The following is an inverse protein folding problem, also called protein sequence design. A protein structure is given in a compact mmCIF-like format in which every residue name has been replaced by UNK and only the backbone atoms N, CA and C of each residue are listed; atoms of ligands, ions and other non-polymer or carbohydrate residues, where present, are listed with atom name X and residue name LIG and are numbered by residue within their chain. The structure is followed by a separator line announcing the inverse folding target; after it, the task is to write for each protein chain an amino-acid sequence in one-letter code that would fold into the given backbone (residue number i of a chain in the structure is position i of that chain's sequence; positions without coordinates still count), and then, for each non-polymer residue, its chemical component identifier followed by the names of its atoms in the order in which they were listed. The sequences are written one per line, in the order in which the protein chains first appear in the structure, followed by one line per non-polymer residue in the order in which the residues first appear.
data_IF_637618745083
#
_entry.id   IF_637618745083
#
_cell.length_a   1.000
_cell.length_b   1.000
_cell.length_c   1.000
_cell.angle_alpha   90.00
_cell.angle_beta   90.00
_cell.angle_gamma   90.00
#
_symmetry.space_group_name_H-M   'P 1'
#
loop_
_entity.id
_entity.type
_entity.pdbx_description
1 polymer ?
#
# COMPACT_ATOMS: atom_id res chain seq x y z
N UNK A 1 -3.22 -27.49 -9.71
CA UNK A 1 -2.18 -26.60 -9.61
C UNK A 1 -0.81 -26.87 -9.32
N UNK A 2 0.06 -26.22 -10.18
CA UNK A 2 1.34 -26.42 -9.95
C UNK A 2 2.11 -25.83 -8.92
N UNK A 3 2.34 -26.80 -7.68
CA UNK A 3 3.15 -26.13 -6.36
C UNK A 3 4.29 -26.19 -6.58
N UNK A 4 5.49 -26.55 -7.78
CA UNK A 4 6.64 -26.77 -7.86
C UNK A 4 7.22 -25.40 -8.59
N UNK A 5 5.86 -25.13 -8.83
CA UNK A 5 6.09 -23.49 -10.25
C UNK A 5 5.63 -22.19 -8.55
N UNK A 6 5.30 -22.72 -7.81
CA UNK A 6 4.58 -21.81 -6.65
C UNK A 6 6.18 -22.03 -5.99
N UNK A 7 6.84 -22.86 -5.52
CA UNK A 7 8.03 -22.74 -5.05
C UNK A 7 8.96 -22.35 -5.55
N UNK A 8 9.17 -22.51 -6.42
CA UNK A 8 10.25 -21.31 -7.56
C UNK A 8 10.12 -19.95 -7.13
N UNK A 9 8.52 -19.25 -7.81
CA UNK A 9 8.37 -17.93 -7.40
C UNK A 9 8.37 -17.45 -6.38
N UNK A 10 8.67 -18.42 -4.83
CA UNK A 10 8.50 -17.93 -3.41
C UNK A 10 9.82 -18.16 -3.05
N UNK A 11 10.87 -18.39 -3.90
CA UNK A 11 12.51 -18.81 -3.51
C UNK A 11 12.78 -17.39 -3.95
N UNK A 12 12.65 -17.21 -5.26
CA UNK A 12 13.37 -15.29 -5.87
C UNK A 12 13.14 -14.12 -4.45
N UNK A 13 14.57 -13.90 -4.21
CA UNK A 13 13.92 -12.56 -3.54
C UNK A 13 13.48 -11.46 -4.80
N UNK A 14 12.11 -11.25 -4.35
CA UNK A 14 11.79 -10.42 -4.83
C UNK A 14 11.52 -8.81 -4.27
N UNK A 15 11.99 -8.59 -2.97
CA UNK A 15 11.92 -7.67 -2.40
C UNK A 15 11.97 -6.17 -2.90
N UNK A 16 10.85 -5.19 -2.66
CA UNK A 16 10.95 -3.85 -3.46
C UNK A 16 12.42 -2.96 -3.70
N UNK A 17 13.17 -3.21 -5.27
CA UNK A 17 13.74 -2.67 -6.11
C UNK A 17 14.91 -3.97 -6.32
N UNK A 18 14.23 -5.39 -6.31
CA UNK A 18 15.06 -6.54 -6.19
C UNK A 18 14.04 -7.70 -7.68
N UNK A 19 12.61 -7.30 -7.57
CA UNK A 19 11.61 -7.11 -8.12
C UNK A 19 12.25 -8.39 -9.88
N UNK A 20 13.34 -6.93 -10.82
CA UNK A 20 13.31 -7.63 -11.40
C UNK A 20 13.99 -9.15 -11.99
N UNK A 21 14.70 -9.76 -11.25
CA UNK A 21 14.69 -11.06 -11.33
C UNK A 21 13.65 -12.13 -11.17
N UNK A 22 12.44 -11.80 -10.46
CA UNK A 22 11.24 -12.93 -11.01
C UNK A 22 10.59 -12.23 -11.93
N UNK A 23 10.63 -11.17 -12.57
CA UNK A 23 10.06 -10.52 -13.93
C UNK A 23 10.79 -11.35 -15.20
N UNK A 24 12.12 -11.33 -14.83
CA UNK A 24 13.13 -12.00 -15.85
C UNK A 24 12.73 -13.41 -16.20
N UNK A 25 12.37 -14.42 -15.06
CA UNK A 25 11.99 -15.66 -14.61
C UNK A 25 10.52 -16.09 -14.84
N UNK A 26 9.89 -15.09 -14.86
CA UNK A 26 8.27 -15.42 -14.91
C UNK A 26 8.19 -15.18 -16.26
N UNK A 27 8.84 -14.52 -17.03
CA UNK A 27 8.49 -13.66 -18.37
C UNK A 27 9.45 -15.14 -19.15
N UNK A 28 10.77 -15.74 -19.41
CA UNK A 28 11.02 -16.71 -19.98
C UNK A 28 10.34 -18.00 -19.57
N UNK A 29 9.18 -18.02 -18.48
CA UNK A 29 8.63 -19.81 -18.17
C UNK A 29 7.50 -19.11 -18.73
N UNK A 30 6.83 -18.18 -19.21
CA UNK A 30 5.32 -17.91 -19.75
C UNK A 30 6.06 -17.80 -21.43
N UNK A 31 7.16 -17.18 -21.46
CA UNK A 31 7.33 -16.92 -23.27
C UNK A 31 7.48 -18.44 -23.69
N UNK A 32 8.19 -19.83 -23.16
CA UNK A 32 8.28 -21.01 -22.59
C UNK A 32 7.09 -21.89 -24.03
N UNK A 33 6.02 -21.45 -23.07
CA UNK A 33 4.60 -21.94 -23.70
C UNK A 33 3.72 -21.52 -24.89
N UNK A 34 4.64 -20.15 -25.70
CA UNK A 34 4.14 -19.89 -26.86
C UNK A 34 3.15 -18.28 -26.65
N UNK A 35 3.19 -18.01 -25.34
CA UNK A 35 1.98 -16.61 -25.04
C UNK A 35 2.92 -15.41 -25.58
N UNK A 36 2.09 -14.56 -25.96
CA UNK A 36 2.79 -13.45 -26.37
C UNK A 36 3.11 -12.55 -24.80
N UNK A 37 4.51 -12.24 -24.50
CA UNK A 37 5.20 -11.80 -23.45
C UNK A 37 5.68 -10.59 -23.57
N UNK A 38 5.63 -9.39 -22.88
CA UNK A 38 5.88 -8.27 -22.73
C UNK A 38 6.28 -7.91 -21.85
N UNK A 39 7.95 -7.29 -21.70
CA UNK A 39 8.72 -6.60 -21.04
C UNK A 39 8.60 -5.10 -21.16
N UNK A 40 7.93 -4.51 -19.95
CA UNK A 40 8.49 -2.79 -19.98
C UNK A 40 9.17 -2.75 -18.73
N UNK A 41 10.21 -1.77 -19.29
CA UNK A 41 11.20 -1.52 -18.16
C UNK A 41 10.43 -0.37 -17.32
N UNK A 42 10.84 -0.36 -15.81
CA UNK A 42 9.91 0.77 -15.36
C UNK A 42 11.75 2.03 -14.73
N UNK A 43 12.30 1.36 -14.33
CA UNK A 43 13.91 1.93 -13.56
C UNK A 43 14.30 0.62 -12.63
N UNK A 44 15.54 1.33 -12.59
CA UNK A 44 16.36 1.20 -11.43
C UNK A 44 16.56 -0.44 -11.55
N UNK A 45 16.52 -1.59 -12.92
CA UNK A 45 16.38 -3.40 -13.28
C UNK A 45 15.33 -3.45 -12.76
N UNK A 46 14.03 -2.78 -12.72
CA UNK A 46 12.60 -3.16 -12.22
C UNK A 46 11.74 -3.29 -13.79
N UNK A 47 11.44 -4.27 -13.94
CA UNK A 47 10.24 -4.25 -15.09
C UNK A 47 8.47 -5.26 -14.40
N UNK A 48 7.85 -4.29 -15.29
CA UNK A 48 6.55 -4.97 -15.56
C UNK A 48 6.70 -5.92 -16.42
N UNK A 49 5.69 -7.01 -16.63
CA UNK A 49 5.47 -8.27 -17.10
C UNK A 49 4.29 -8.05 -17.42
N UNK A 50 3.63 -8.22 -18.99
CA UNK A 50 2.47 -8.37 -19.53
C UNK A 50 2.35 -9.55 -20.30
N UNK A 51 1.78 -10.62 -20.10
CA UNK A 51 1.12 -11.84 -20.86
C UNK A 51 -0.36 -11.89 -21.47
N UNK A 52 -0.50 -12.11 -22.94
CA UNK A 52 -1.84 -11.75 -23.43
C UNK A 52 -2.29 -13.23 -24.36
N UNK A 53 -3.30 -13.39 -24.35
CA UNK A 53 -3.76 -14.33 -25.19
C UNK A 53 -5.18 -13.59 -26.28
N UNK A 54 -4.55 -13.66 -27.05
CA UNK A 54 -5.39 -12.15 -27.87
C UNK A 54 -5.19 -11.08 -27.69
N UNK A 55 -6.47 -10.57 -27.31
CA UNK A 55 -6.17 -8.74 -27.19
C UNK A 55 -7.32 -8.61 -26.12
N UNK A 56 -6.68 -8.53 -25.26
CA UNK A 56 -7.01 -8.45 -23.85
C UNK A 56 -8.22 -7.46 -23.20
N UNK A 57 -9.64 -8.17 -23.23
CA UNK A 57 -10.27 -7.05 -22.46
C UNK A 57 -10.90 -6.90 -21.40
N UNK A 58 -9.82 -8.05 -20.52
CA UNK A 58 -10.05 -8.16 -18.94
C UNK A 58 -8.63 -8.61 -19.03
N UNK A 59 -7.43 -7.93 -17.75
CA UNK A 59 -6.69 -8.54 -17.38
C UNK A 59 -6.59 -8.79 -15.73
N UNK A 60 -6.06 -9.64 -15.18
CA UNK A 60 -5.49 -10.19 -14.00
C UNK A 60 -4.55 -8.99 -13.80
N UNK A 61 -4.05 -8.76 -12.39
CA UNK A 61 -3.06 -7.75 -12.42
C UNK A 61 -2.84 -8.02 -10.72
N UNK A 62 -1.37 -7.95 -10.58
CA UNK A 62 -0.68 -8.06 -9.35
C UNK A 62 0.15 -7.84 -9.07
N UNK A 63 0.96 -7.61 -7.65
CA UNK A 63 2.23 -7.14 -8.14
C UNK A 63 3.74 -8.11 -7.83
N UNK A 64 4.95 -7.93 -8.31
CA UNK A 64 6.12 -8.68 -8.32
C UNK A 64 6.45 -8.49 -6.93
N UNK A 65 6.98 -6.90 -6.25
CA UNK A 65 7.67 -6.78 -5.23
C UNK A 65 7.25 -7.57 -4.00
N UNK A 66 7.93 -7.19 -2.89
CA UNK A 66 7.38 -8.02 -1.32
C UNK A 66 8.25 -6.61 -0.66
N UNK A 67 7.17 -6.45 0.44
CA UNK A 67 8.00 -5.71 1.48
C UNK A 67 9.50 -6.67 1.77
N UNK A 68 10.55 -5.82 2.72
CA UNK A 68 11.87 -6.33 3.07
C UNK A 68 11.29 -6.55 4.73
N UNK A 69 11.96 -7.75 5.31
CA UNK A 69 12.49 -8.42 4.67
C UNK A 69 12.51 -10.07 4.15
N UNK A 70 12.77 -10.38 3.37
CA UNK A 70 13.30 -11.34 2.08
C UNK A 70 13.17 -12.72 3.59
N UNK A 71 11.65 -13.44 3.70
CA UNK A 71 11.91 -14.54 4.31
C UNK A 71 11.20 -16.24 3.41
N UNK A 72 12.55 -17.09 3.76
CA UNK A 72 12.20 -17.87 2.78
C UNK A 72 11.15 -19.08 3.03
N UNK A 73 10.80 -19.25 1.78
CA UNK A 73 9.24 -20.41 2.23
C UNK A 73 9.55 -21.65 2.80
N UNK A 74 8.67 -21.97 3.71
CA UNK A 74 7.94 -23.58 3.73
C UNK A 74 6.84 -23.29 3.86
N UNK A 75 6.76 -24.92 3.94
CA UNK A 75 5.33 -25.46 3.88
C UNK A 75 4.87 -26.31 5.19
N UNK A 76 4.04 -26.10 5.73
CA UNK A 76 3.34 -26.80 6.94
C UNK A 76 1.78 -27.25 6.91
N UNK A 77 1.82 -28.81 8.00
CA UNK A 77 0.37 -28.63 7.64
C UNK A 77 -0.40 -27.95 8.62
N UNK A 78 -1.67 -27.39 8.79
CA UNK A 78 -2.47 -26.56 9.36
C UNK A 78 -2.60 -27.52 10.47
N UNK A 79 -2.82 -26.71 11.78
CA UNK A 79 -2.64 -27.60 13.01
C UNK A 79 -4.40 -26.92 13.97
N UNK A 80 -5.05 -28.21 14.34
CA UNK A 80 -6.49 -28.14 14.93
C UNK A 80 -8.15 -28.50 13.87
N UNK A 81 -8.72 -27.53 13.83
CA UNK A 81 -10.15 -28.32 12.74
C UNK A 81 -9.58 -28.10 11.18
N UNK A 82 -8.64 -27.55 10.73
CA UNK A 82 -7.91 -27.79 9.63
C UNK A 82 -6.80 -28.24 9.14
N UNK A 83 -6.41 -29.42 10.06
CA UNK A 83 -5.51 -30.35 9.59
C UNK A 83 -5.07 -30.89 8.55
N UNK A 84 -6.18 -31.01 7.80
CA UNK A 84 -6.06 -31.47 6.04
C UNK A 84 -5.76 -30.40 5.38
N UNK A 85 -5.21 -29.18 6.01
CA UNK A 85 -4.87 -27.75 4.43
C UNK A 85 -3.62 -27.79 4.77
N UNK A 86 -2.63 -27.25 3.67
CA UNK A 86 -0.89 -26.82 3.71
C UNK A 86 -1.68 -25.33 3.94
N UNK A 87 -0.16 -24.71 4.18
CA UNK A 87 -0.04 -23.85 5.13
C UNK A 87 1.55 -23.03 4.04
N UNK A 88 1.89 -22.31 3.11
CA UNK A 88 2.86 -21.95 2.70
C UNK A 88 3.25 -20.51 3.47
N UNK A 89 4.01 -20.56 4.31
CA UNK A 89 4.81 -19.56 5.17
C UNK A 89 6.08 -19.20 4.58
N UNK A 90 5.89 -17.79 4.65
CA UNK A 90 6.70 -16.72 4.39
C UNK A 90 6.78 -15.74 3.48
N UNK A 91 7.69 -14.77 3.16
CA UNK A 91 7.49 -13.25 2.64
C UNK A 91 6.96 -13.69 0.85
N UNK A 92 5.85 -12.93 0.98
CA UNK A 92 5.48 -12.67 -0.50
C UNK A 92 4.29 -13.84 -0.78
N UNK A 93 4.17 -15.10 0.25
CA UNK A 93 3.34 -15.89 0.17
C UNK A 93 1.88 -15.76 0.30
N UNK A 94 1.43 -14.66 0.90
CA UNK A 94 0.19 -14.20 0.96
C UNK A 94 0.32 -12.67 0.21
N UNK A 95 0.95 -11.82 -0.17
CA UNK A 95 1.20 -10.60 -0.79
C UNK A 95 2.49 -10.02 -1.29
N UNK A 96 2.72 -10.53 -2.91
CA UNK A 96 1.60 -11.25 -3.61
C UNK A 96 2.00 -11.79 -4.49
N UNK A 97 3.14 -12.99 -3.95
CA UNK A 97 3.08 -14.38 -5.18
C UNK A 97 1.97 -15.49 -4.83
N UNK A 98 1.11 -15.26 -3.99
CA UNK A 98 0.07 -16.00 -3.72
C UNK A 98 -0.73 -15.93 -4.74
N UNK A 99 -1.09 -14.57 -5.33
CA UNK A 99 -2.09 -13.70 -6.01
C UNK A 99 -1.31 -14.41 -7.52
N UNK A 100 -0.44 -13.75 -7.57
CA UNK A 100 0.26 -14.14 -9.04
C UNK A 100 0.17 -15.78 -9.46
N UNK A 101 0.51 -16.32 -8.25
CA UNK A 101 -0.01 -17.98 -8.50
C UNK A 101 -1.33 -18.35 -9.24
N UNK A 102 -2.07 -17.57 -7.97
CA UNK A 102 -3.57 -17.72 -8.25
C UNK A 102 -4.31 -17.58 -9.56
N UNK A 103 -3.71 -15.89 -10.32
CA UNK A 103 -4.09 -15.94 -11.38
C UNK A 103 -3.60 -16.51 -12.19
N UNK A 104 -2.07 -17.04 -12.50
CA UNK A 104 -1.35 -18.11 -13.75
C UNK A 104 -2.33 -18.86 -13.68
N UNK A 105 -2.58 -19.76 -12.44
CA UNK A 105 -2.95 -21.25 -13.19
C UNK A 105 -4.91 -21.03 -12.97
N UNK A 106 -5.25 -19.51 -12.91
CA UNK A 106 -6.40 -19.24 -13.33
C UNK A 106 -6.52 -18.93 -15.12
N UNK A 107 -5.47 -18.40 -15.69
CA UNK A 107 -4.98 -18.20 -17.29
C UNK A 107 -4.99 -19.94 -17.75
N UNK A 108 -4.38 -20.45 -17.13
CA UNK A 108 -4.19 -21.95 -17.53
C UNK A 108 -5.45 -22.47 -17.66
N UNK A 109 -6.53 -22.17 -17.03
CA UNK A 109 -7.81 -23.02 -16.61
C UNK A 109 -8.18 -22.62 -17.97
N UNK A 110 -8.35 -21.00 -18.38
CA UNK A 110 -9.26 -20.25 -19.05
C UNK A 110 -8.59 -20.65 -20.68
N UNK A 111 -7.42 -20.70 -20.83
CA UNK A 111 -6.87 -20.93 -21.79
C UNK A 111 -7.23 -22.69 -22.55
N UNK A 112 -7.16 -23.62 -21.31
CA UNK A 112 -7.77 -24.87 -21.72
C UNK A 112 -8.86 -25.54 -22.04
N UNK A 113 -9.74 -23.88 -21.83
CA UNK A 113 -11.39 -23.65 -22.21
C UNK A 113 -11.66 -23.22 -23.49
N UNK A 114 -10.58 -22.48 -23.75
CA UNK A 114 -10.12 -21.87 -25.08
C UNK A 114 -10.44 -20.67 -25.24
N UNK A 115 -10.68 -20.09 -23.70
CA UNK A 115 -11.19 -18.65 -24.02
C UNK A 115 -9.80 -17.57 -24.14
N UNK A 116 -10.26 -16.42 -24.73
CA UNK A 116 -9.36 -15.74 -25.02
C UNK A 116 -9.61 -14.32 -24.86
N UNK A 117 -9.05 -13.26 -25.04
CA UNK A 117 -9.22 -11.84 -24.79
C UNK A 117 -9.01 -11.58 -22.96
N UNK A 118 -8.05 -12.15 -22.95
CA UNK A 118 -7.57 -11.50 -21.53
C UNK A 118 -5.92 -11.42 -21.42
N UNK A 119 -5.10 -11.00 -20.11
CA UNK A 119 -4.12 -10.83 -20.20
C UNK A 119 -3.81 -11.10 -18.49
N UNK A 120 -2.69 -10.98 -18.24
CA UNK A 120 -2.01 -11.54 -16.76
C UNK A 120 -0.84 -10.14 -16.96
N UNK A 121 -1.13 -9.55 -16.01
CA UNK A 121 -0.22 -8.03 -15.71
C UNK A 121 0.95 -8.34 -14.58
N UNK A 122 1.81 -8.25 -14.57
CA UNK A 122 2.65 -8.09 -12.95
C UNK A 122 3.56 -6.68 -12.87
N UNK A 123 3.09 -6.07 -11.79
CA UNK A 123 3.95 -4.62 -12.10
C UNK A 123 4.80 -4.58 -10.49
N UNK A 124 6.02 -3.55 -10.88
CA UNK A 124 7.04 -3.60 -10.49
C UNK A 124 5.91 -2.44 -9.25
N UNK A 125 6.89 -2.79 -7.82
CA UNK A 125 6.98 -1.69 -6.77
C UNK A 125 5.68 -0.69 -6.44
N UNK A 126 4.45 -1.76 -6.34
CA UNK A 126 3.98 -1.43 -5.63
C UNK A 126 3.83 -0.87 -4.22
N UNK A 127 4.32 -1.67 -3.34
CA UNK A 127 5.39 -1.33 -2.02
C UNK A 127 5.81 -0.32 -2.01
N UNK A 128 5.78 0.51 -2.73
CA UNK A 128 6.92 1.43 -2.34
C UNK A 128 6.42 2.61 -3.05
N UNK A 129 5.33 3.15 -3.88
CA UNK A 129 4.15 3.75 -4.17
C UNK A 129 3.96 3.69 -5.05
N UNK A 130 3.61 2.44 -6.36
CA UNK A 130 3.05 1.76 -7.30
C UNK A 130 3.52 2.45 -8.40
N UNK A 131 4.99 2.12 -8.80
CA UNK A 131 5.40 3.21 -10.02
C UNK A 131 5.35 2.50 -11.13
N UNK A 132 5.73 1.37 -10.89
CA UNK A 132 5.04 0.22 -12.12
C UNK A 132 3.57 0.28 -12.67
N UNK A 133 2.72 0.46 -11.92
CA UNK A 133 1.11 0.69 -12.15
C UNK A 133 1.27 2.07 -13.13
N UNK A 134 1.73 3.08 -12.39
CA UNK A 134 2.12 4.57 -13.38
C UNK A 134 2.73 4.52 -14.76
N UNK A 135 3.90 3.69 -14.41
CA UNK A 135 4.56 3.51 -15.58
C UNK A 135 4.04 2.74 -17.27
N UNK A 136 3.03 1.81 -16.83
CA UNK A 136 1.92 0.97 -17.38
C UNK A 136 1.17 1.54 -17.88
N UNK A 137 0.29 2.79 -17.08
CA UNK A 137 -0.44 3.72 -17.25
C UNK A 137 -0.04 4.73 -18.48
N UNK A 138 1.15 4.86 -18.04
CA UNK A 138 1.79 6.02 -19.58
C UNK A 138 1.86 5.75 -20.56
N UNK A 139 2.21 3.99 -20.61
CA UNK A 139 2.85 3.36 -21.68
C UNK A 139 2.14 2.56 -22.51
N UNK A 140 0.88 2.55 -21.87
CA UNK A 140 -0.11 1.05 -22.38
C UNK A 140 -1.42 1.51 -21.95
N UNK A 141 -2.27 1.15 -23.34
CA UNK A 141 -3.73 1.61 -23.36
C UNK A 141 -5.00 1.29 -22.48
N UNK A 142 -3.97 -0.08 -22.14
CA UNK A 142 -5.01 -0.91 -20.85
C UNK A 142 -6.05 -1.79 -21.50
N UNK A 143 -7.35 -1.92 -20.90
CA UNK A 143 -8.41 -2.80 -21.63
C UNK A 143 -9.49 -1.85 -20.94
N UNK A 144 -10.83 -3.14 -21.23
CA UNK A 144 -11.84 -2.86 -20.17
C UNK A 144 -11.95 -2.93 -19.03
N UNK A 145 -11.62 -4.00 -18.76
CA UNK A 145 -11.46 -4.72 -17.30
C UNK A 145 -9.97 -4.92 -16.45
N UNK A 146 -10.14 -4.44 -15.44
CA UNK A 146 -8.95 -4.97 -14.71
C UNK A 146 -9.28 -5.79 -13.18
N UNK A 147 -8.48 -6.51 -12.94
CA UNK A 147 -8.78 -7.45 -11.86
C UNK A 147 -7.74 -7.87 -10.46
N UNK A 148 -7.40 -6.82 -10.28
CA UNK A 148 -6.27 -6.46 -9.21
C UNK A 148 -6.30 -7.22 -8.10
N UNK A 149 -5.49 -8.12 -8.11
CA UNK A 149 -5.02 -9.35 -6.63
C UNK A 149 -4.25 -8.64 -5.62
N UNK A 150 -5.21 -8.45 -4.63
CA UNK A 150 -4.83 -8.51 -3.19
C UNK A 150 -5.50 -8.94 -2.16
N UNK A 151 -4.81 -9.23 -0.86
CA UNK A 151 -4.86 -10.23 0.41
C UNK A 151 -6.48 -9.76 0.78
N UNK A 152 -7.66 -10.18 0.12
CA UNK A 152 -9.21 -9.82 0.31
C UNK A 152 -9.45 -10.99 0.90
N UNK A 153 -9.38 -12.03 1.20
CA UNK A 153 -10.11 -13.30 2.11
C UNK A 153 -10.76 -13.58 0.43
N UNK A 154 -11.10 -13.97 -0.16
CA UNK A 154 -11.11 -14.20 -1.55
C UNK A 154 -12.90 -13.32 -1.56
N UNK A 155 -12.84 -12.22 -0.94
CA UNK A 155 -14.07 -11.43 -0.81
C UNK A 155 -13.48 -10.38 -2.18
N UNK A 156 -15.06 -9.60 -2.65
CA UNK A 156 -14.36 -8.80 -3.52
C UNK A 156 -14.67 -7.53 -3.01
N UNK A 157 -13.59 -6.40 -3.05
CA UNK A 157 -13.77 -5.36 -2.10
C UNK A 157 -14.71 -4.12 -2.82
N UNK A 158 -15.76 -3.35 -1.74
CA UNK A 158 -16.35 -2.62 -2.75
C UNK A 158 -15.63 -1.28 -2.57
N UNK A 159 -14.63 -1.17 -1.73
CA UNK A 159 -14.25 0.08 -1.81
C UNK A 159 -12.55 0.25 -0.85
N UNK A 160 -11.55 1.19 -1.15
CA UNK A 160 -10.75 0.86 -0.27
C UNK A 160 -10.45 2.63 0.30
N UNK A 161 -9.50 2.34 1.72
CA UNK A 161 -8.94 3.54 1.82
C UNK A 161 -7.99 4.05 0.96
N UNK A 162 -8.51 5.94 0.87
CA UNK A 162 -7.11 6.38 0.62
C UNK A 162 -6.28 6.55 1.39
N UNK A 163 -4.80 7.01 0.78
CA UNK A 163 -3.76 7.42 1.88
C UNK A 163 -3.16 8.76 1.47
N UNK A 164 -2.70 9.55 2.67
CA UNK A 164 -2.00 10.61 2.23
C UNK A 164 -0.61 10.53 3.28
N UNK A 165 0.34 11.26 2.72
CA UNK A 165 1.80 11.36 3.16
C UNK A 165 1.85 12.82 3.39
N UNK A 166 2.72 13.35 4.64
CA UNK A 166 2.87 14.31 4.83
C UNK A 166 4.32 14.19 5.03
N UNK A 167 5.38 14.88 4.73
CA UNK A 167 6.67 15.13 5.30
C UNK A 167 5.79 16.63 6.84
N UNK A 168 6.90 16.79 7.70
CA UNK A 168 6.78 17.46 8.73
C UNK A 168 7.80 17.59 9.20
N UNK A 169 7.98 18.78 9.34
CA UNK A 169 9.45 19.69 9.85
C UNK A 169 9.25 20.60 10.76
N UNK A 170 9.82 20.66 12.11
CA UNK A 170 9.87 21.66 13.62
C UNK A 170 11.28 21.74 13.25
N UNK A 171 11.20 23.51 13.36
CA UNK A 171 12.55 24.07 13.52
C UNK A 171 12.80 24.78 14.96
N UNK A 172 12.88 24.63 15.89
CA UNK A 172 13.64 25.26 17.40
C UNK A 172 14.86 26.12 17.42
N UNK A 173 14.93 25.95 18.62
CA UNK A 173 16.52 27.23 19.34
C UNK A 173 16.80 25.96 19.96
N UNK A 174 18.56 25.61 20.06
CA UNK A 174 18.87 25.09 20.72
C UNK A 174 19.81 25.83 21.61
N UNK A 175 19.37 25.18 23.02
CA UNK A 175 19.78 25.98 24.28
C UNK A 175 20.19 25.11 25.38
N UNK A 176 20.69 25.39 26.21
CA UNK A 176 20.68 24.35 27.78
C UNK A 176 19.19 24.02 28.45
N UNK A 177 19.28 22.78 28.50
CA UNK A 177 18.09 22.45 28.84
C UNK A 177 17.44 22.97 30.59
N UNK A 178 18.57 23.07 31.19
CA UNK A 178 18.15 23.89 32.31
C UNK A 178 17.68 25.46 32.43
N UNK A 179 17.72 25.66 31.49
CA UNK A 179 17.12 27.58 30.89
C UNK A 179 16.13 27.46 29.53
N UNK A 180 15.24 26.75 29.98
CA UNK A 180 14.25 26.49 28.67
C UNK A 180 14.06 27.74 27.86
N UNK A 181 13.28 28.57 29.02
CA UNK A 181 13.02 29.99 28.52
C UNK A 181 14.20 30.99 27.13
N UNK A 182 15.34 30.68 26.99
CA UNK A 182 16.22 30.80 25.84
C UNK A 182 16.45 30.19 24.40
N UNK A 183 15.57 29.10 24.80
CA UNK A 183 15.76 28.10 23.54
C UNK A 183 14.04 27.84 23.32
N UNK A 184 13.94 26.97 21.69
CA UNK A 184 12.78 26.33 21.60
C UNK A 184 12.91 25.12 21.33
N UNK A 185 12.21 23.77 21.70
CA UNK A 185 12.38 22.47 21.68
C UNK A 185 11.39 22.44 20.42
N UNK A 186 12.41 21.12 19.29
CA UNK A 186 11.51 21.42 18.33
C UNK A 186 10.55 19.94 18.78
N UNK A 187 11.16 19.05 19.69
CA UNK A 187 10.14 18.19 20.21
C UNK A 187 9.01 18.67 20.96
N UNK A 188 9.24 20.03 21.94
CA UNK A 188 7.61 20.34 22.21
C UNK A 188 6.83 20.72 21.22
N UNK A 189 6.89 21.45 19.85
CA UNK A 189 6.48 21.67 18.84
C UNK A 189 5.69 20.15 18.34
N UNK A 190 6.75 19.68 17.68
CA UNK A 190 6.04 18.06 17.55
C UNK A 190 4.44 17.92 19.00
N UNK A 191 4.90 17.54 19.90
CA UNK A 191 4.19 17.28 20.68
C UNK A 191 2.81 18.16 21.02
N UNK A 192 2.76 19.39 20.55
CA UNK A 192 1.77 20.68 20.49
C UNK A 192 1.07 19.90 19.05
N UNK A 193 1.77 20.07 18.02
CA UNK A 193 1.48 19.61 16.61
C UNK A 193 -0.04 18.58 16.75
N UNK A 194 0.89 17.31 17.66
CA UNK A 194 0.11 15.90 17.60
C UNK A 194 -0.56 16.29 18.80
N UNK A 195 -1.39 16.92 19.50
CA UNK A 195 -2.00 17.21 20.37
C UNK A 195 -3.07 17.86 19.77
N UNK A 196 -3.01 18.45 19.04
CA UNK A 196 -4.12 19.57 18.06
C UNK A 196 -4.06 18.38 16.54
N UNK A 197 -3.39 17.83 16.16
CA UNK A 197 -3.89 16.92 15.13
C UNK A 197 -5.03 15.69 15.74
N UNK A 198 -4.82 15.15 17.12
CA UNK A 198 -5.59 13.78 17.47
C UNK A 198 -6.62 15.09 17.96
N UNK A 199 -6.80 16.25 18.34
CA UNK A 199 -8.17 17.18 18.76
C UNK A 199 -9.20 16.74 17.44
N UNK A 200 -8.44 16.77 16.11
CA UNK A 200 -9.55 16.80 15.07
C UNK A 200 -10.25 15.59 14.51
N UNK A 201 -11.70 16.33 14.65
CA UNK A 201 -12.50 15.49 14.14
C UNK A 201 -12.88 14.68 12.89
N UNK A 202 -12.60 14.35 12.42
CA UNK A 202 -12.84 13.61 11.13
C UNK A 202 -13.88 13.06 10.75
N UNK A 203 -14.51 13.62 10.24
CA UNK A 203 -16.31 12.59 9.65
C UNK A 203 -15.86 11.18 9.46
N UNK A 204 -17.05 10.44 9.77
CA UNK A 204 -17.06 9.16 9.61
C UNK A 204 -17.52 8.62 8.49
N UNK A 205 -17.13 7.56 7.47
CA UNK A 205 -17.53 7.35 6.20
C UNK A 205 -18.47 5.88 6.65
N UNK A 206 -19.61 6.09 5.57
CA UNK A 206 -20.62 4.81 5.62
C UNK A 206 -19.80 3.37 5.78
N UNK A 207 -19.28 3.68 4.63
CA UNK A 207 -18.60 2.44 4.20
C UNK A 207 -17.59 2.32 4.36
N UNK A 208 -16.17 3.26 4.70
CA UNK A 208 -14.66 3.28 5.17
C UNK A 208 -14.44 3.30 6.21
N UNK A 209 -15.56 3.08 6.68
CA UNK A 209 -15.21 3.81 8.27
C UNK A 209 -14.64 5.18 8.41
N UNK A 210 -13.83 4.95 9.89
CA UNK A 210 -13.03 6.28 10.48
C UNK A 210 -11.95 6.76 9.73
N UNK A 211 -11.38 8.14 9.70
CA UNK A 211 -10.18 8.00 9.42
C UNK A 211 -9.07 7.53 10.30
N UNK A 212 -8.11 7.39 9.58
CA UNK A 212 -6.69 6.69 10.88
C UNK A 212 -5.54 7.65 10.73
N UNK A 213 -4.67 7.46 11.41
CA UNK A 213 -3.01 8.01 11.32
C UNK A 213 -1.91 7.14 12.18
N UNK A 214 -0.78 7.46 11.26
CA UNK A 214 0.43 7.07 11.89
C UNK A 214 1.28 7.95 11.32
N UNK A 215 2.23 7.82 12.75
CA UNK A 215 3.33 8.64 12.85
C UNK A 215 4.31 7.79 12.29
N UNK A 216 5.46 8.12 11.12
CA UNK A 216 6.92 7.49 11.66
C UNK A 216 8.27 8.34 10.66
N UNK A 217 8.88 7.30 10.34
CA UNK A 217 10.41 8.57 10.69
C UNK A 217 10.86 9.60 11.46
N UNK A 218 10.40 9.39 12.76
CA UNK A 218 10.71 10.58 13.20
C UNK A 218 11.99 10.44 13.81
N UNK A 219 12.87 11.37 13.82
CA UNK A 219 14.20 11.88 13.82
C UNK A 219 13.99 13.11 14.67
N UNK A 220 14.69 13.06 15.56
CA UNK A 220 15.49 14.32 16.50
C UNK A 220 16.72 13.98 16.75
N UNK A 221 18.04 14.31 16.52
CA UNK A 221 19.31 13.82 17.05
C UNK A 221 19.79 15.43 17.85
N UNK A 222 19.77 15.32 19.47
CA UNK A 222 20.12 16.23 20.18
C UNK A 222 20.47 15.56 21.65
N UNK A 223 21.36 15.85 22.23
CA UNK A 223 21.87 15.82 23.45
C UNK A 223 20.62 15.94 24.47
N UNK A 224 20.53 15.10 25.27
CA UNK A 224 19.34 15.06 26.37
C UNK A 224 19.05 16.44 27.41
N UNK A 225 20.56 16.61 27.45
CA UNK A 225 20.72 18.31 28.35
C UNK A 225 20.93 20.18 27.25
N UNK A 226 20.76 19.37 26.06
CA UNK A 226 19.92 20.90 25.22
C UNK A 226 18.55 20.43 24.39
N UNK A 227 17.84 21.73 24.44
CA UNK A 227 16.78 21.74 23.71
C UNK A 227 16.80 21.32 22.40
N UNK A 228 16.17 20.27 21.60
CA UNK A 228 16.23 20.13 20.09
C UNK A 228 16.05 21.11 19.00
N UNK A 229 16.83 21.54 18.33
CA UNK A 229 16.40 22.77 17.29
C UNK A 229 15.73 21.94 16.19
N UNK A 230 15.87 20.67 15.63
CA UNK A 230 15.19 20.00 15.32
C UNK A 230 14.65 18.96 14.86
N UNK A 231 13.47 18.82 14.59
CA UNK A 231 12.26 17.52 14.10
C UNK A 231 11.74 17.57 13.02
N UNK A 232 12.08 16.11 12.35
CA UNK A 232 11.08 15.69 11.09
C UNK A 232 10.97 14.67 11.56
N UNK A 233 9.21 14.20 10.97
CA UNK A 233 8.32 12.87 10.68
C UNK A 233 7.99 12.86 9.34
N UNK A 234 6.92 11.49 9.76
CA UNK A 234 6.12 11.52 8.48
C UNK A 234 4.50 10.73 9.01
N UNK A 235 3.76 12.20 8.60
CA UNK A 235 2.26 11.30 8.57
C UNK A 235 2.00 10.66 8.12
N UNK A 236 1.08 9.63 8.06
CA UNK A 236 0.67 8.87 7.03
C UNK A 236 -0.75 8.89 7.29
N UNK A 237 -1.73 8.83 7.04
CA UNK A 237 -3.33 8.67 6.91
C UNK A 237 -3.58 7.58 5.93
N UNK A 238 -4.92 6.67 6.48
CA UNK A 238 -5.65 6.22 5.48
C UNK A 238 -6.86 7.01 5.61
N UNK A 239 -7.28 7.57 4.41
CA UNK A 239 -8.96 8.74 3.91
C UNK A 239 -9.45 7.82 3.89
N UNK A 240 -10.67 8.08 4.24
CA UNK A 240 -12.12 7.78 3.00
C UNK A 240 -12.68 8.94 2.23
N UNK A 241 -13.56 8.64 1.59
CA UNK A 241 -14.55 9.55 1.10
C UNK A 241 -14.86 11.02 1.77
N UNK A 242 -15.74 11.20 2.64
CA UNK A 242 -15.52 12.12 3.81
C UNK A 242 -14.79 12.54 4.07
N UNK A 243 -13.37 12.26 4.29
CA UNK A 243 -12.17 12.92 4.95
C UNK A 243 -11.40 13.39 3.87
N UNK A 244 -10.98 12.69 2.54
CA UNK A 244 -9.41 12.74 2.03
C UNK A 244 -9.04 14.15 1.18
N UNK A 245 -10.08 15.55 1.01
CA UNK A 245 -9.86 16.55 1.15
C UNK A 245 -9.74 17.59 2.59
N UNK A 246 -10.52 16.86 3.26
CA UNK A 246 -10.59 17.69 4.74
C UNK A 246 -9.06 17.25 5.34
N UNK A 247 -8.52 16.13 5.33
CA UNK A 247 -7.10 16.21 5.60
C UNK A 247 -6.05 16.87 4.98
N UNK A 248 -5.85 16.77 3.51
CA UNK A 248 -4.97 18.04 3.06
C UNK A 248 -5.16 19.22 3.47
N UNK A 249 -6.42 19.63 4.02
CA UNK A 249 -6.38 20.61 3.92
C UNK A 249 -6.32 21.21 5.29
N UNK A 250 -6.58 20.39 6.42
CA UNK A 250 -6.38 20.20 7.30
C UNK A 250 -4.44 20.25 7.35
N UNK A 251 -3.92 19.31 7.18
CA UNK A 251 -2.28 19.43 7.17
C UNK A 251 -1.47 20.83 7.07
N UNK A 252 -2.33 21.30 5.54
CA UNK A 252 -1.78 22.76 4.67
C UNK A 252 -2.17 23.83 6.01
N UNK A 253 -3.60 23.69 6.70
CA UNK A 253 -3.34 25.02 7.41
C UNK A 253 -2.92 25.01 8.64
N UNK A 254 -2.66 23.94 9.19
CA UNK A 254 -1.57 23.38 10.42
C UNK A 254 -0.24 23.99 10.25
N UNK A 255 0.32 24.35 9.18
CA UNK A 255 1.73 24.94 8.77
C UNK A 255 1.29 26.78 8.59
N UNK A 256 0.17 27.05 8.22
CA UNK A 256 -0.30 28.19 8.01
C UNK A 256 -0.39 29.59 8.65
N UNK A 257 0.02 30.47 8.34
CA UNK A 257 -0.07 32.15 9.35
C UNK A 257 -1.23 31.79 10.37
N UNK A 258 -1.67 31.31 10.11
CA UNK A 258 -3.20 31.21 10.82
C UNK A 258 -3.09 30.25 11.98
N UNK A 259 -2.54 29.12 11.60
CA UNK A 259 -2.28 28.48 12.50
C UNK A 259 -2.13 28.62 14.09
N UNK A 260 -3.38 28.39 15.10
CA UNK A 260 -3.72 28.89 15.88
C UNK A 260 -2.83 27.94 17.17
N UNK A 261 -1.93 27.81 16.76
CA UNK A 261 -1.21 26.43 17.16
C UNK A 261 0.11 27.40 17.99
N UNK A 262 -0.11 27.36 19.49
CA UNK A 262 0.79 27.72 20.13
C UNK A 262 1.99 26.70 20.52
N UNK A 263 2.87 26.68 19.76
CA UNK A 263 3.67 25.88 19.21
C UNK A 263 5.53 26.30 20.04
N UNK A 264 5.63 25.31 20.73
CA UNK A 264 7.25 25.07 21.39
C UNK A 264 7.03 26.18 22.39
N UNK A 265 6.31 26.39 22.84
CA UNK A 265 6.50 27.43 24.89
C UNK A 265 7.03 25.91 25.76
N UNK A 266 7.99 26.26 26.23
CA UNK A 266 8.24 25.30 27.51
C UNK A 266 7.05 25.22 28.49
N UNK A 267 6.52 24.43 28.75
CA UNK A 267 5.34 24.38 29.93
C UNK A 267 6.14 24.75 31.54
N UNK A 268 5.42 25.73 31.99
CA UNK A 268 6.17 25.57 33.48
C UNK A 268 5.16 24.45 34.11
N UNK A 269 5.56 24.14 35.63
CA UNK A 269 5.23 23.04 36.34
C UNK A 269 3.51 23.41 36.67
N UNK A 270 3.04 24.84 36.74
CA UNK A 270 1.78 25.38 37.18
C UNK A 270 0.71 25.86 35.52
N UNK A 271 1.32 25.16 34.40
CA UNK A 271 0.28 25.21 33.39
C UNK A 271 0.72 26.60 32.78
N UNK A 272 1.11 27.56 33.33
CA UNK A 272 1.57 28.89 32.72
C UNK A 272 2.05 28.42 31.73
N UNK A 273 2.29 29.00 29.96
CA UNK A 273 3.44 29.36 29.42
C UNK A 273 4.15 30.32 29.25
N UNK A 274 5.53 29.98 29.18
CA UNK A 274 6.71 31.41 29.11
C UNK A 274 6.33 32.01 27.59
N UNK A 275 5.90 32.93 27.68
CA UNK A 275 5.54 33.89 26.64
C UNK A 275 6.83 34.33 25.71
N UNK A 276 6.76 33.86 24.52
CA UNK A 276 7.93 33.90 23.68
C UNK A 276 8.14 35.61 23.36
N UNK A 277 9.20 36.05 22.94
CA UNK A 277 9.33 37.82 23.05
C UNK A 277 8.95 37.80 21.38
N UNK A 278 8.91 37.34 21.07
CA UNK A 278 8.83 37.44 19.29
C UNK A 278 7.81 36.61 18.63
N UNK A 279 6.81 36.72 18.34
CA UNK A 279 5.65 35.77 18.05
C UNK A 279 5.69 35.42 16.22
N UNK A 280 6.39 36.40 16.02
CA UNK A 280 6.95 36.41 14.62
C UNK A 280 7.99 35.23 13.87
N UNK A 281 8.70 34.78 14.89
CA UNK A 281 9.64 33.78 14.58
C UNK A 281 9.08 32.44 14.26
N UNK A 282 8.16 32.23 15.40
CA UNK A 282 7.21 30.97 15.26
C UNK A 282 6.51 30.47 14.04
N UNK A 283 5.89 31.34 13.72
CA UNK A 283 4.93 30.98 12.16
C UNK A 283 5.82 30.22 11.04
N UNK A 284 7.08 30.51 10.75
CA UNK A 284 8.21 29.52 10.69
C UNK A 284 8.45 28.21 10.77
N UNK A 285 8.04 27.96 12.48
CA UNK A 285 9.27 26.83 13.00
C UNK A 285 8.27 25.42 12.91
N UNK A 286 7.79 25.26 11.67
CA UNK A 286 6.62 24.08 11.18
C UNK A 286 6.77 24.62 9.94
N UNK A 287 7.22 23.51 8.74
CA UNK A 287 6.84 23.24 7.59
C UNK A 287 6.19 21.66 6.99
N UNK A 288 5.36 21.53 6.26
CA UNK A 288 4.38 21.03 5.74
C UNK A 288 4.42 20.31 4.40
N UNK A 289 4.67 19.44 4.04
CA UNK A 289 5.51 19.32 2.67
C UNK A 289 4.31 18.18 2.27
N UNK A 290 3.32 17.96 1.06
CA UNK A 290 2.98 16.52 0.77
C UNK A 290 3.66 15.64 0.17
N UNK A 291 3.78 14.25 0.27
CA UNK A 291 4.48 13.19 0.18
C UNK A 291 3.87 12.40 -0.97
N UNK A 292 2.77 12.87 -1.43
CA UNK A 292 1.92 11.85 -2.09
C UNK A 292 0.76 11.29 -1.65
N UNK A 293 0.25 10.40 -2.27
CA UNK A 293 -0.97 9.34 -2.14
C UNK A 293 -2.15 9.30 -2.76
N UNK A 294 -2.86 8.52 -2.57
CA UNK A 294 -3.83 8.13 -3.55
C UNK A 294 -5.10 8.47 -2.82
N UNK A 295 -6.34 8.87 -3.75
CA UNK A 295 -7.43 9.09 -3.10
C UNK A 295 -8.40 7.57 -2.88
N UNK A 296 -9.13 7.80 -2.17
CA UNK A 296 -10.45 6.56 -2.10
C UNK A 296 -10.82 6.30 -3.29
N UNK A 297 -10.80 4.58 -3.19
CA UNK A 297 -11.40 4.08 -4.42
C UNK A 297 -13.02 2.94 -3.94
N UNK A 298 -13.63 3.44 -5.49
CA UNK A 298 -14.64 2.38 -5.27
C UNK A 298 -14.22 1.14 -6.59
N UNK A 299 -14.74 -0.26 -6.36
CA UNK A 299 -14.43 -1.18 -7.06
C UNK A 299 -15.76 -1.70 -7.21
N UNK A 300 -15.85 -1.65 -8.71
CA UNK A 300 -17.24 -2.79 -9.32
C UNK A 300 -17.01 -4.27 -8.11
N UNK A 301 -18.34 -5.00 -7.88
CA UNK A 301 -18.60 -5.93 -7.64
C UNK A 301 -19.39 -6.60 -8.27
N UNK A 302 -19.66 -8.16 -8.04
CA UNK A 302 -20.59 -8.79 -8.52
C UNK A 302 -21.01 -9.75 -8.08
N UNK A 303 -22.39 -10.13 -8.92
CA UNK A 303 -23.14 -10.95 -7.65
C UNK A 303 -23.02 -12.46 -7.72
N UNK A 304 -23.28 -12.53 -6.43
CA UNK A 304 -23.17 -13.95 -5.71
C UNK A 304 -21.58 -14.22 -4.99
N UNK A 305 -20.98 -13.06 -5.24
CA UNK A 305 -19.45 -12.62 -4.53
C UNK A 305 -19.56 -11.64 -3.24
N UNK A 306 -19.20 -12.42 -1.92
CA UNK A 306 -19.22 -11.82 -0.46
C UNK A 306 -18.37 -10.41 -0.96
N UNK A 307 -18.60 -9.29 -0.31
CA UNK A 307 -17.72 -8.07 -0.65
C UNK A 307 -18.07 -7.49 1.10
N UNK A 308 -16.43 -6.99 1.33
CA UNK A 308 -16.23 -5.94 2.47
C UNK A 308 -15.08 -4.57 1.91
N UNK A 309 -15.45 -3.35 2.61
CA UNK A 309 -14.53 -2.46 1.94
C UNK A 309 -13.15 -2.68 2.75
N UNK A 310 -12.21 -2.57 2.06
CA UNK A 310 -10.42 -2.53 2.65
C UNK A 310 -9.89 -1.28 3.08
N UNK A 311 -9.08 -1.23 4.24
CA UNK A 311 -8.28 -0.34 4.69
C UNK A 311 -7.13 0.06 4.09
N UNK A 312 -6.51 -0.75 3.31
CA UNK A 312 -4.86 -0.85 2.40
C UNK A 312 -5.25 0.04 1.20
N UNK A 313 -3.74 0.29 0.60
CA UNK A 313 -3.69 0.62 -1.00
C UNK A 313 -3.73 -0.43 -1.57
N UNK A 314 -3.07 0.15 -3.16
CA UNK A 314 -3.19 -1.26 -4.02
C UNK A 314 -2.63 -0.32 -5.37
N UNK A 315 -2.08 -0.94 -6.46
CA UNK A 315 -2.17 -0.14 -7.64
C UNK A 315 -3.09 0.07 -8.54
N UNK A 316 -4.59 -0.03 -8.47
CA UNK A 316 -5.95 0.08 -8.56
C UNK A 316 -6.44 1.30 -8.89
N UNK A 317 -5.78 2.16 -8.34
CA UNK A 317 -5.83 3.93 -8.13
C UNK A 317 -5.31 4.10 -9.24
N UNK A 318 -4.18 3.46 -9.53
CA UNK A 318 -3.14 4.38 -10.88
C UNK A 318 -2.94 3.52 -11.89
N UNK A 319 -4.06 2.80 -12.21
CA UNK A 319 -4.45 2.00 -13.31
C UNK A 319 -5.71 2.50 -14.04
N UNK A 320 -5.52 3.86 -14.59
CA UNK A 320 -6.55 4.97 -14.52
C UNK A 320 -6.99 4.56 -16.50
N UNK A 321 -6.39 3.89 -17.19
CA UNK A 321 -6.21 3.08 -18.38
C UNK A 321 -7.15 2.02 -18.49
N UNK A 322 -7.54 1.47 -17.55
CA UNK A 322 -8.87 0.99 -17.39
C UNK A 322 -9.87 1.38 -17.22
N UNK A 323 -11.08 0.97 -17.68
CA UNK A 323 -12.51 1.72 -17.37
C UNK A 323 -13.31 0.98 -16.40
N UNK A 324 -12.82 -0.50 -15.89
CA UNK A 324 -13.76 -1.25 -14.67
C UNK A 324 -12.77 -1.58 -13.88
N UNK A 325 -12.71 -1.67 -12.60
CA UNK A 325 -11.84 -2.08 -11.70
C UNK A 325 -12.48 -3.23 -10.70
N UNK A 326 -11.88 -4.10 -10.66
CA UNK A 326 -12.30 -4.87 -9.43
C UNK A 326 -11.45 -5.41 -8.35
N UNK A 327 -11.40 -5.48 -7.25
CA UNK A 327 -10.14 -5.80 -6.20
C UNK A 327 -10.94 -7.22 -5.55
N UNK A 328 -9.77 -8.26 -5.80
CA UNK A 328 -10.32 -10.23 -5.22
C UNK A 328 -9.22 -10.47 -5.22
N UNK A 329 -8.34 -11.42 -4.30
CA UNK A 329 -7.68 -12.50 -4.05
C UNK A 329 -7.59 -13.60 -2.79
N UNK A 330 -6.56 -14.25 -2.24
CA UNK A 330 -6.83 -15.10 -1.70
C UNK A 330 -6.15 -14.66 -0.56
N UNK A 331 -6.44 -15.08 0.66
CA UNK A 331 -5.14 -14.63 1.92
C UNK A 331 -5.71 -13.20 2.78
N UNK A 332 -5.38 -13.16 3.63
CA UNK A 332 -5.72 -12.49 4.43
C UNK A 332 -4.66 -10.77 5.08
N UNK A 333 -4.99 -9.55 4.75
CA UNK A 333 -4.07 -8.40 5.09
C UNK A 333 -3.58 -8.76 6.13
N UNK A 334 -4.45 -9.57 7.50
CA UNK A 334 -3.96 -9.29 8.22
C UNK A 334 -2.97 -10.44 9.03
N UNK A 335 -1.93 -10.88 7.80
CA UNK A 335 -0.97 -11.78 7.99
C UNK A 335 0.07 -11.30 6.87
N UNK A 336 -0.06 -10.20 6.37
CA UNK A 336 0.81 -9.52 5.27
C UNK A 336 1.68 -8.63 5.96
N UNK A 337 3.02 -8.55 5.59
CA UNK A 337 4.06 -7.81 6.13
C UNK A 337 4.76 -8.37 7.44
N UNK A 338 4.21 -9.52 7.97
CA UNK A 338 4.54 -9.72 8.74
C UNK A 338 5.37 -10.92 8.93
N UNK A 339 6.11 -11.29 9.65
CA UNK A 339 7.27 -12.68 9.99
C UNK A 339 6.31 -13.97 9.49
N UNK A 340 5.29 -13.64 10.22
CA UNK A 340 4.21 -15.17 10.04
C UNK A 340 3.21 -15.02 8.78
N UNK A 341 3.70 -14.32 7.87
CA UNK A 341 3.33 -14.16 6.06
C UNK A 341 3.09 -15.53 6.01
N UNK A 342 1.57 -16.21 5.87
CA UNK A 342 1.45 -17.34 5.12
C UNK A 342 0.06 -17.47 4.04
N UNK A 343 -0.05 -18.14 3.06
CA UNK A 343 -1.23 -18.48 2.95
C UNK A 343 -1.82 -19.91 3.07
N UNK A 344 -3.12 -20.14 2.13
CA UNK A 344 -3.71 -21.62 2.56
C UNK A 344 -3.57 -22.14 1.39
N UNK A 345 -3.64 -23.53 0.76
CA UNK A 345 -3.92 -24.12 -0.39
C UNK A 345 -5.06 -24.11 -0.48
N UNK A 346 -6.18 -23.94 0.09
CA UNK A 346 -7.19 -23.79 -0.03
C UNK A 346 -7.83 -22.48 -0.43
N UNK A 347 -7.55 -21.56 0.06
CA UNK A 347 -7.40 -20.10 -0.25
C UNK A 347 -7.17 -19.63 -1.62
N UNK A 348 -5.96 -20.17 -2.09
CA UNK A 348 -5.50 -20.58 -3.46
C UNK A 348 -6.07 -21.12 -4.26
N UNK A 349 -7.00 -22.41 -4.12
CA UNK A 349 -7.73 -23.04 -4.92
C UNK A 349 -9.33 -21.98 -5.00
N UNK A 350 -9.50 -21.53 -3.98
CA UNK A 350 -10.55 -20.62 -4.32
C UNK A 350 -10.34 -19.55 -5.18
N UNK A 351 -9.47 -18.69 -4.85
CA UNK A 351 -9.10 -17.84 -5.82
C UNK A 351 -9.31 -18.09 -7.36
N UNK A 352 -8.65 -19.46 -7.84
CA UNK A 352 -8.39 -19.94 -9.37
C UNK A 352 -10.02 -19.85 -9.24
N UNK A 353 -10.66 -20.35 -8.44
CA UNK A 353 -11.75 -20.88 -9.58
C UNK A 353 -13.09 -19.32 -9.36
N UNK A 354 -12.71 -18.69 -8.58
CA UNK A 354 -13.31 -17.15 -8.20
C UNK A 354 -12.89 -16.28 -9.81
N UNK A 355 -11.58 -16.47 -10.09
CA UNK A 355 -11.12 -15.46 -11.09
C UNK A 355 -11.55 -15.94 -12.49
N UNK A 356 -11.70 -17.49 -12.44
CA UNK A 356 -12.19 -18.03 -13.80
C UNK A 356 -13.74 -17.92 -13.99
N UNK A 357 -14.44 -17.65 -12.36
CA UNK A 357 -15.91 -17.31 -12.58
C UNK A 357 -15.98 -15.53 -12.96
N UNK A 358 -15.39 -14.72 -12.45
CA UNK A 358 -14.92 -13.48 -12.89
C UNK A 358 -15.16 -13.37 -14.33
N UNK A 359 -13.88 -13.73 -14.77
CA UNK A 359 -13.97 -13.86 -16.52
C UNK A 359 -15.33 -14.45 -17.29
N UNK A 360 -15.61 -15.51 -16.80
CA UNK A 360 -16.76 -15.80 -17.22
C UNK A 360 -17.93 -14.94 -17.42
N UNK A 361 -18.38 -14.66 -16.26
CA UNK A 361 -19.44 -13.72 -15.46
C UNK A 361 -19.28 -11.95 -16.66
N UNK A 362 -18.17 -11.44 -16.80
CA UNK A 362 -17.71 -10.45 -17.91
C UNK A 362 -17.33 -10.38 -18.88
N UNK A 363 -16.99 -11.65 -19.71
CA UNK A 363 -17.52 -12.30 -21.05
C UNK A 363 -18.26 -12.69 -21.49
N UNK A 364 -18.81 -13.28 -21.20
CA UNK A 364 -20.35 -13.95 -21.40
C UNK A 364 -21.85 -13.25 -21.61
#
# INVERSE_FOLDING_TARGET
MDLEFFNRILSVDSTSGKEGGLADMLSAEFAASGRKVELFEVGDGTKNLLVSWGTPKLVFCTHLDTVPPYIPCHSERCSGSDASDMAFCGRGTCDAKGQIFAMWEACKALEAQGCTDFGLLLLAGEETGSFGAKAFRDQHPGAEWVVVGEPTDNCMASAAKGTKSFEVAFEGKAFHSGYPENGISAVELFNDFMSALRSIRFPKDELLGETTFNVGKLVSDNPQNILSDSLTCRVYFRTTFESDEMVCNVMKNMAGPEAKLRFGRPRVQDGSDIVAKDVAQWQKAMTVKAFGGDAPTRFETLPGFETKPVSFGSDAPQLNNFAHKILCGPGSILVAHRPEEHILLSDLKQAVANYVRIYKTLMN
#
